data_IF_264519447387
#
_entry.id   IF_264519447387
#
_cell.length_a   1.000
_cell.length_b   1.000
_cell.length_c   1.000
_cell.angle_alpha   90.00
_cell.angle_beta   90.00
_cell.angle_gamma   90.00
#
_symmetry.space_group_name_H-M   'P 1'
#
loop_
_entity.id
_entity.type
_entity.pdbx_description
1 polymer ?
#
# COMPACT_ATOMS: atom_id res chain seq x y z
N UNK A 1 69.58 -8.68 54.09
CA UNK A 1 70.02 -7.84 54.73
C UNK A 1 70.26 -6.48 53.59
N UNK A 2 69.70 -5.24 54.09
CA UNK A 2 70.02 -4.12 53.26
C UNK A 2 69.64 -3.78 51.41
N UNK A 3 68.66 -3.03 51.77
CA UNK A 3 68.27 -1.54 50.82
C UNK A 3 69.46 -0.98 50.19
N UNK A 4 69.09 -0.56 48.69
CA UNK A 4 69.46 0.58 48.34
C UNK A 4 68.91 0.91 47.19
N UNK A 5 67.92 2.24 47.43
CA UNK A 5 67.21 2.75 46.02
C UNK A 5 67.64 3.56 45.38
N UNK A 6 67.66 4.40 44.51
CA UNK A 6 67.84 5.44 43.71
C UNK A 6 67.41 4.98 41.76
N UNK A 7 66.47 5.46 41.55
CA UNK A 7 65.63 6.41 41.22
C UNK A 7 66.25 7.36 39.99
N UNK A 8 65.93 7.69 38.66
CA UNK A 8 65.46 8.61 37.96
C UNK A 8 64.74 8.64 36.38
N UNK A 9 63.61 8.96 36.16
CA UNK A 9 62.60 8.62 35.61
C UNK A 9 63.38 9.15 34.26
N UNK A 10 62.54 8.67 33.04
CA UNK A 10 62.27 9.75 31.78
C UNK A 10 61.10 9.40 30.91
N UNK A 11 60.00 10.66 31.60
CA UNK A 11 58.78 10.64 30.42
C UNK A 11 58.75 9.89 29.36
N UNK A 12 58.03 9.20 28.84
CA UNK A 12 57.40 9.36 27.38
C UNK A 12 56.12 8.68 26.96
N UNK A 13 55.54 10.52 26.71
CA UNK A 13 54.32 10.32 26.07
C UNK A 13 53.17 9.61 25.64
N UNK A 14 51.65 10.58 26.23
CA UNK A 14 50.60 9.58 25.76
C UNK A 14 50.37 9.50 24.88
N UNK A 15 50.13 8.31 24.27
CA UNK A 15 49.10 8.33 23.09
C UNK A 15 48.08 7.34 23.74
N UNK A 16 46.42 7.28 24.13
CA UNK A 16 45.43 6.96 24.39
C UNK A 16 45.34 5.91 23.44
N UNK A 17 45.74 4.57 23.25
CA UNK A 17 45.21 4.24 22.73
C UNK A 17 43.80 3.30 23.63
N UNK A 18 43.15 3.47 23.75
CA UNK A 18 41.71 3.96 23.19
C UNK A 18 40.98 2.26 22.65
N UNK A 19 41.30 1.65 22.92
CA UNK A 19 40.77 -0.08 22.59
C UNK A 19 39.09 0.92 22.20
N UNK A 20 38.92 1.41 20.89
CA UNK A 20 37.87 1.52 20.51
C UNK A 20 36.78 0.00 20.25
N UNK A 21 36.06 -0.35 20.94
CA UNK A 21 35.21 -1.04 20.77
C UNK A 21 34.12 -1.45 19.92
N UNK A 22 34.78 -1.11 18.39
CA UNK A 22 33.87 -0.44 17.14
C UNK A 22 33.72 -2.02 16.33
N UNK A 23 32.90 -3.16 16.95
CA UNK A 23 32.02 -4.01 16.42
C UNK A 23 30.75 -4.20 16.17
N UNK A 24 30.12 -3.90 17.51
CA UNK A 24 28.67 -3.84 17.72
C UNK A 24 28.04 -3.05 17.62
N UNK A 25 28.03 -1.67 17.35
CA UNK A 25 27.63 -0.28 16.81
C UNK A 25 27.33 -0.54 15.19
N UNK A 26 28.36 -0.78 14.59
CA UNK A 26 27.98 -1.04 12.52
C UNK A 26 27.24 -1.96 12.52
N UNK A 27 27.21 -3.09 13.52
CA UNK A 27 26.79 -4.26 12.90
C UNK A 27 25.29 -3.99 13.33
N UNK A 28 24.89 -3.21 14.21
CA UNK A 28 23.34 -2.99 14.79
C UNK A 28 23.09 -1.61 13.38
N UNK A 29 23.77 -1.05 12.92
CA UNK A 29 23.21 -0.18 11.81
C UNK A 29 23.22 -1.22 10.59
N UNK A 30 23.06 -2.54 10.45
CA UNK A 30 21.57 -2.70 9.60
C UNK A 30 20.43 -2.30 9.74
N UNK A 31 20.31 -0.89 9.95
CA UNK A 31 19.53 -0.11 9.49
C UNK A 31 18.39 -0.84 8.64
N UNK A 32 17.02 -1.90 9.51
CA UNK A 32 15.85 -1.69 8.71
C UNK A 32 15.35 -0.56 8.34
N UNK A 33 15.87 -0.41 6.97
CA UNK A 33 15.23 0.48 5.67
C UNK A 33 13.89 0.45 6.06
N UNK A 34 13.34 1.22 6.91
CA UNK A 34 11.88 1.04 6.70
C UNK A 34 10.91 1.21 5.11
N UNK A 35 10.88 0.08 4.81
CA UNK A 35 10.40 0.45 3.58
C UNK A 35 8.84 1.76 3.89
N UNK A 36 9.34 2.16 2.47
CA UNK A 36 8.55 3.57 1.75
C UNK A 36 7.21 2.75 2.11
N UNK A 37 5.79 3.97 2.21
CA UNK A 37 4.68 3.59 1.86
C UNK A 37 4.33 3.31 0.65
N UNK A 38 3.32 2.11 0.45
CA UNK A 38 3.22 1.69 -0.61
C UNK A 38 2.39 2.52 -1.27
N UNK A 39 2.86 3.37 -2.44
CA UNK A 39 2.01 3.88 -3.39
C UNK A 39 2.75 3.95 -4.88
N UNK A 40 1.44 4.46 -5.86
CA UNK A 40 1.60 4.61 -7.26
C UNK A 40 1.46 5.94 -7.86
N UNK A 41 1.95 6.69 -8.20
CA UNK A 41 1.51 8.15 -8.92
C UNK A 41 1.35 9.21 -7.71
N UNK A 42 1.86 9.26 -6.61
CA UNK A 42 1.68 9.34 -4.89
C UNK A 42 0.10 9.22 -4.58
N UNK A 43 -0.15 8.07 -5.23
CA UNK A 43 -1.74 7.36 -4.22
C UNK A 43 -1.46 6.25 -3.51
N UNK A 44 -2.26 6.11 -2.18
CA UNK A 44 -2.47 5.26 -1.04
C UNK A 44 -3.44 4.52 -1.23
N UNK A 45 -3.76 3.24 -1.24
CA UNK A 45 -4.78 2.75 -0.17
C UNK A 45 -5.37 3.70 0.92
N UNK A 46 -6.59 3.79 0.74
CA UNK A 46 -7.66 4.97 1.82
C UNK A 46 -7.58 6.47 1.80
N UNK A 47 -6.44 6.85 0.80
CA UNK A 47 -7.09 7.98 0.18
C UNK A 47 -8.18 8.60 -0.59
N UNK A 48 -8.57 9.97 -0.21
CA UNK A 48 -9.91 9.80 -0.35
C UNK A 48 -9.83 10.46 -1.95
N UNK A 49 -11.20 10.51 -2.82
CA UNK A 49 -11.06 10.60 -4.17
C UNK A 49 -10.46 12.14 -4.21
N UNK A 50 -11.02 13.08 -3.51
CA UNK A 50 -10.34 14.82 -3.41
C UNK A 50 -8.60 14.44 -3.39
N UNK A 51 -8.56 13.98 -2.60
CA UNK A 51 -7.47 14.07 -2.84
C UNK A 51 -6.59 13.20 -3.93
N UNK A 52 -6.82 11.79 -4.40
CA UNK A 52 -6.39 11.55 -5.03
C UNK A 52 -6.71 12.52 -6.62
N UNK A 53 -8.13 13.34 -6.75
CA UNK A 53 -7.75 14.11 -7.91
C UNK A 53 -6.89 14.97 -7.73
N UNK A 54 -6.86 16.08 -6.76
CA UNK A 54 -5.46 16.92 -6.29
C UNK A 54 -4.50 16.48 -6.55
N UNK A 55 -3.89 15.18 -6.04
CA UNK A 55 -2.94 14.60 -6.68
C UNK A 55 -2.34 14.60 -7.88
N UNK A 56 -3.60 14.28 -8.52
CA UNK A 56 -2.94 13.46 -10.04
C UNK A 56 -3.33 15.15 -11.04
N UNK A 57 -3.90 16.31 -10.74
CA UNK A 57 -4.02 17.41 -11.53
C UNK A 57 -2.76 18.02 -11.34
N UNK A 58 -2.43 18.02 -9.50
CA UNK A 58 -0.90 18.65 -9.11
C UNK A 58 0.16 17.94 -10.06
N UNK A 59 -0.06 16.55 -10.56
CA UNK A 59 1.08 15.93 -11.38
C UNK A 59 0.81 16.08 -13.07
N UNK A 60 -0.28 16.30 -13.41
CA UNK A 60 -0.16 16.85 -14.43
C UNK A 60 -0.82 15.93 -15.40
N UNK A 61 -1.49 15.10 -14.83
CA UNK A 61 -2.83 13.87 -15.33
C UNK A 61 -4.00 14.41 -15.88
N UNK A 62 -4.67 13.94 -16.87
CA UNK A 62 -5.75 13.68 -17.23
C UNK A 62 -6.87 13.36 -16.68
N UNK A 63 -7.56 13.49 -16.36
CA UNK A 63 -8.36 12.74 -15.39
C UNK A 63 -9.84 12.61 -15.84
N UNK A 64 -10.42 11.45 -16.02
CA UNK A 64 -12.05 11.17 -16.36
C UNK A 64 -12.57 10.31 -14.88
N UNK A 65 -13.90 10.61 -14.48
CA UNK A 65 -14.59 9.87 -13.66
C UNK A 65 -15.19 9.31 -13.93
N UNK A 66 -15.52 7.68 -13.38
CA UNK A 66 -17.39 6.90 -13.73
C UNK A 66 -17.66 7.15 -12.23
N UNK A 67 -19.27 7.42 -12.52
CA UNK A 67 -20.16 7.72 -11.39
C UNK A 67 -20.18 6.31 -10.22
N UNK A 68 -20.57 5.80 -9.19
CA UNK A 68 -20.66 5.28 -8.34
C UNK A 68 -21.68 5.23 -7.03
N UNK A 69 -22.18 4.42 -6.52
CA UNK A 69 -22.87 4.62 -5.17
C UNK A 69 -21.69 5.29 -4.11
N UNK A 70 -22.89 6.09 -3.30
CA UNK A 70 -22.60 7.17 -2.42
C UNK A 70 -22.64 5.82 -0.87
N UNK A 71 -21.95 6.17 0.46
CA UNK A 71 -22.12 4.97 1.28
C UNK A 71 -23.86 5.03 1.18
N UNK A 72 -24.63 5.83 1.41
CA UNK A 72 -26.45 6.08 1.88
C UNK A 72 -26.65 5.10 0.59
N UNK A 73 -26.39 5.12 -0.76
CA UNK A 73 -26.83 4.53 -1.22
C UNK A 73 -26.55 2.71 -1.34
N UNK A 74 -25.39 2.63 -1.10
CA UNK A 74 -23.94 1.56 -0.98
C UNK A 74 -25.56 0.45 0.11
N UNK A 75 -25.48 1.15 0.92
CA UNK A 75 -26.43 0.99 2.37
C UNK A 75 -27.97 0.49 1.95
N UNK A 76 -28.78 1.30 1.16
CA UNK A 76 -29.64 1.10 0.69
C UNK A 76 -30.05 -0.06 0.05
N UNK A 77 -28.58 -0.40 -0.96
CA UNK A 77 -29.05 -1.43 -1.99
C UNK A 77 -29.00 -2.51 -1.24
N UNK A 78 -27.98 -2.67 0.34
CA UNK A 78 -27.77 -3.78 0.87
C UNK A 78 -29.00 -4.13 1.71
N UNK A 79 -29.74 -3.29 2.29
CA UNK A 79 -31.13 -3.57 2.65
C UNK A 79 -32.46 -4.27 1.89
N UNK A 80 -32.41 -3.57 0.50
CA UNK A 80 -33.03 -4.14 -0.78
C UNK A 80 -32.25 -5.34 -0.75
N UNK A 81 -31.22 -5.80 -1.28
CA UNK A 81 -30.62 -7.31 -1.86
C UNK A 81 -31.31 -7.94 -0.31
N UNK A 82 -30.90 -7.66 1.08
CA UNK A 82 -31.44 -8.67 1.86
C UNK A 82 -33.16 -8.95 2.19
N UNK A 83 -33.79 -7.64 1.44
CA UNK A 83 -35.24 -8.04 1.16
C UNK A 83 -35.99 -8.43 0.16
N UNK A 84 -34.72 -8.75 -0.81
CA UNK A 84 -34.91 -9.58 -2.26
C UNK A 84 -36.18 -8.74 -2.70
N UNK A 85 -36.11 -7.33 -2.79
CA UNK A 85 -36.07 -6.40 -3.76
C UNK A 85 -35.45 -6.12 -4.85
N UNK A 86 -35.89 -6.16 -6.43
CA UNK A 86 -35.45 -6.30 -7.28
C UNK A 86 -36.60 -5.42 -8.67
N UNK A 87 -35.93 -4.64 -9.65
CA UNK A 87 -34.44 -4.35 -9.37
C UNK A 87 -33.68 -3.26 -8.69
N UNK A 88 -32.63 -3.49 -8.35
CA UNK A 88 -31.92 -1.71 -7.41
C UNK A 88 -31.34 -1.15 -8.10
N UNK A 89 -32.13 -0.03 -8.05
CA UNK A 89 -31.67 0.55 -8.61
C UNK A 89 -31.54 2.06 -7.73
N UNK A 90 -29.84 2.49 -7.38
CA UNK A 90 -29.38 3.65 -6.68
C UNK A 90 -29.00 4.45 -6.93
N UNK A 91 -29.00 5.67 -6.53
CA UNK A 91 -28.54 6.83 -7.18
C UNK A 91 -26.80 6.83 -7.29
N UNK A 92 -26.19 7.43 -8.24
CA UNK A 92 -25.03 7.57 -8.18
C UNK A 92 -24.12 8.35 -8.09
N UNK A 93 -23.74 8.74 -6.87
CA UNK A 93 -23.81 10.38 -6.16
C UNK A 93 -22.31 10.30 -6.11
N UNK A 94 -21.20 9.08 -5.78
CA UNK A 94 -20.12 8.67 -5.39
C UNK A 94 -19.19 8.38 -6.83
N UNK A 95 -18.07 7.97 -6.54
CA UNK A 95 -16.97 7.95 -8.03
C UNK A 95 -16.75 6.00 -7.07
N UNK A 96 -17.26 5.21 -8.00
CA UNK A 96 -16.89 4.02 -8.19
C UNK A 96 -14.89 3.85 -8.83
N UNK A 97 -14.89 4.69 -10.16
CA UNK A 97 -13.19 4.62 -10.82
C UNK A 97 -13.18 6.35 -11.34
N UNK A 98 -11.63 6.47 -11.33
CA UNK A 98 -11.12 7.22 -11.70
C UNK A 98 -10.02 6.89 -12.75
N UNK A 99 -9.91 7.13 -14.08
CA UNK A 99 -9.04 6.46 -14.89
C UNK A 99 -8.30 8.29 -15.08
N UNK A 100 -6.77 7.92 -15.19
CA UNK A 100 -5.93 8.84 -15.47
C UNK A 100 -4.70 8.38 -16.62
N UNK A 101 -4.64 9.39 -17.39
CA UNK A 101 -3.78 9.63 -18.43
C UNK A 101 -2.41 10.47 -18.39
N UNK A 102 -1.37 10.16 -18.86
CA UNK A 102 0.06 11.30 -19.10
C UNK A 102 1.08 10.30 -19.58
N UNK A 103 0.69 11.19 -21.32
CA UNK A 103 1.66 10.40 -22.22
C UNK A 103 0.90 9.16 -22.38
N UNK A 104 1.83 7.71 -22.41
CA UNK A 104 1.73 6.68 -22.55
C UNK A 104 1.60 5.54 -21.25
N UNK A 105 1.35 6.63 -20.08
CA UNK A 105 0.71 6.39 -18.83
C UNK A 105 -0.04 6.27 -18.59
N UNK A 106 -0.78 5.22 -18.09
CA UNK A 106 -2.64 4.71 -17.60
C UNK A 106 -2.53 4.29 -16.28
N UNK A 107 -3.58 4.78 -15.33
CA UNK A 107 -3.68 4.95 -14.18
C UNK A 107 -5.50 4.54 -14.33
N UNK A 108 -5.87 3.31 -12.87
CA UNK A 108 -7.06 3.16 -12.88
C UNK A 108 -6.84 3.19 -11.45
N UNK A 109 -7.88 4.24 -10.58
CA UNK A 109 -8.18 3.96 -9.38
C UNK A 109 -9.82 3.37 -9.12
N UNK A 110 -9.81 2.47 -8.39
CA UNK A 110 -11.15 2.09 -8.07
C UNK A 110 -11.40 2.70 -6.32
N UNK A 111 -12.41 3.13 -6.33
CA UNK A 111 -12.90 3.60 -4.88
C UNK A 111 -13.69 2.44 -4.03
N UNK A 112 -14.28 2.73 -3.00
CA UNK A 112 -15.31 2.22 -1.94
C UNK A 112 -16.04 2.96 -1.13
N UNK A 113 -17.23 3.42 -1.23
CA UNK A 113 -18.05 4.29 -0.54
C UNK A 113 -17.85 4.19 0.91
N UNK A 114 -17.25 4.74 1.98
CA UNK A 114 -17.24 5.03 3.16
C UNK A 114 -17.88 5.90 3.93
N UNK A 115 -18.00 6.19 4.76
CA UNK A 115 -19.12 7.05 6.09
C UNK A 115 -19.27 8.33 4.99
N UNK A 116 -17.56 8.94 4.95
CA UNK A 116 -17.07 10.43 5.18
C UNK A 116 -16.95 10.44 3.40
N UNK A 117 -17.11 9.53 2.41
CA UNK A 117 -17.03 9.97 1.31
C UNK A 117 -16.50 8.65 0.36
N UNK A 118 -15.22 8.72 -0.66
CA UNK A 118 -15.03 7.19 -1.41
C UNK A 118 -13.37 7.38 -1.03
N UNK A 119 -13.07 6.33 -0.73
CA UNK A 119 -11.74 5.64 -0.49
C UNK A 119 -11.35 5.05 -1.61
N UNK A 120 -10.06 5.32 -1.84
CA UNK A 120 -8.98 4.28 -2.53
C UNK A 120 -9.10 2.69 -1.99
N UNK A 121 -9.35 1.62 -2.80
CA UNK A 121 -9.26 0.19 -2.84
C UNK A 121 -8.30 -0.57 -3.26
N UNK A 122 -7.94 0.16 -4.40
CA UNK A 122 -7.39 -0.73 -5.74
C UNK A 122 -6.66 0.78 -6.44
N UNK A 123 -5.06 0.31 -6.77
CA UNK A 123 -4.67 1.47 -7.90
C UNK A 123 -4.13 0.71 -9.00
N UNK A 124 -4.46 0.58 -10.20
CA UNK A 124 -3.46 -0.07 -11.29
C UNK A 124 -3.07 0.87 -12.11
N UNK A 125 -1.37 0.62 -12.27
CA UNK A 125 -1.06 1.76 -13.38
C UNK A 125 -0.46 0.76 -14.28
N UNK A 126 -0.34 1.45 -15.75
CA UNK A 126 0.44 0.76 -16.87
C UNK A 126 1.04 1.54 -17.30
N UNK A 127 2.33 1.22 -17.80
CA UNK A 127 3.78 2.13 -18.29
C UNK A 127 3.88 1.58 -19.29
N UNK A 128 4.68 2.22 -20.46
CA UNK A 128 6.09 1.18 -21.63
C UNK A 128 7.19 1.35 -20.25
N UNK A 129 7.54 -0.39 -20.45
CA UNK A 129 9.12 -0.82 -19.92
C UNK A 129 9.87 0.18 -20.07
N UNK A 130 9.89 0.82 -21.53
CA UNK A 130 11.05 1.95 -21.67
C UNK A 130 12.45 1.26 -22.21
N UNK A 131 12.63 -0.16 -22.31
CA UNK A 131 13.67 -0.91 -22.46
C UNK A 131 14.22 -1.62 -21.38
N UNK A 132 13.56 -1.20 -20.27
CA UNK A 132 13.98 -1.91 -18.47
C UNK A 132 14.03 -3.12 -18.88
N UNK A 133 14.82 -4.17 -18.23
CA UNK A 133 14.13 -5.45 -17.98
C UNK A 133 13.57 -5.85 -16.61
N UNK A 134 12.86 -7.06 -17.18
CA UNK A 134 12.55 -7.52 -15.39
C UNK A 134 13.29 -6.85 -14.46
N UNK A 135 14.69 -7.57 -14.48
CA UNK A 135 15.50 -7.07 -13.01
C UNK A 135 16.18 -5.53 -12.97
N UNK A 136 16.14 -5.23 -13.61
CA UNK A 136 15.85 -3.41 -13.50
C UNK A 136 14.78 -3.32 -12.93
N UNK A 137 13.22 -3.69 -13.53
CA UNK A 137 12.21 -2.93 -12.61
C UNK A 137 12.42 -4.06 -11.44
N UNK A 138 12.64 -5.28 -11.06
CA UNK A 138 12.60 -5.60 -9.69
C UNK A 138 13.44 -5.08 -8.56
N UNK A 139 15.02 -4.23 -9.29
CA UNK A 139 15.70 -3.79 -8.41
C UNK A 139 15.34 -2.29 -7.84
N UNK A 140 14.56 -1.47 -8.85
CA UNK A 140 13.80 -0.39 -8.68
C UNK A 140 12.79 -0.50 -7.59
N UNK A 141 11.54 -1.45 -7.53
CA UNK A 141 10.86 -1.42 -6.89
C UNK A 141 11.50 -2.07 -5.45
N UNK A 142 12.47 -2.99 -5.55
CA UNK A 142 13.15 -3.48 -4.56
C UNK A 142 13.36 -2.46 -3.84
N UNK A 143 14.62 -1.15 -4.05
CA UNK A 143 14.97 -0.32 -3.28
C UNK A 143 14.15 0.45 -2.83
N UNK A 144 12.98 0.70 -3.62
CA UNK A 144 11.97 2.15 -2.94
C UNK A 144 10.86 1.20 -2.05
N UNK A 145 10.58 0.04 -2.05
CA UNK A 145 9.66 -0.78 -1.03
C UNK A 145 10.32 -1.60 -0.45
N UNK A 146 11.37 -2.05 -0.45
CA UNK A 146 11.88 -3.08 0.21
C UNK A 146 11.79 -4.35 -0.35
N UNK A 147 12.73 -6.20 -0.13
CA UNK A 147 12.27 -7.26 -0.25
C UNK A 147 10.48 -7.29 -0.81
N UNK A 148 9.99 -8.39 -1.52
CA UNK A 148 8.57 -8.69 -1.94
C UNK A 148 8.21 -9.69 -0.81
N UNK A 149 7.38 -9.93 -0.55
CA UNK A 149 6.79 -11.25 0.22
C UNK A 149 6.58 -12.18 -0.86
N UNK A 150 6.61 -13.39 -0.33
CA UNK A 150 5.80 -14.56 -1.37
C UNK A 150 4.39 -14.26 -1.28
N UNK A 151 4.15 -14.32 -2.66
CA UNK A 151 2.82 -14.46 -2.60
C UNK A 151 2.79 -15.71 -3.59
N UNK A 152 1.40 -16.86 -3.35
CA UNK A 152 1.60 -18.59 -3.88
C UNK A 152 0.42 -18.09 -5.77
N UNK A 153 0.63 -16.83 -6.02
CA UNK A 153 -0.20 -16.71 -7.59
C UNK A 153 1.06 -17.07 -8.79
N UNK A 154 1.22 -18.32 -8.94
CA UNK A 154 2.29 -18.20 -9.45
C UNK A 154 1.52 -18.37 -10.98
N UNK A 155 1.17 -18.04 -11.97
CA UNK A 155 1.52 -17.87 -13.27
C UNK A 155 2.17 -16.70 -14.65
N UNK A 156 3.48 -16.78 -14.84
CA UNK A 156 3.98 -16.33 -15.87
C UNK A 156 4.03 -14.51 -15.54
N UNK A 157 4.98 -14.04 -16.28
CA UNK A 157 5.98 -12.75 -16.43
C UNK A 157 5.82 -12.12 -14.79
N UNK A 158 7.11 -12.14 -14.22
CA UNK A 158 7.79 -11.37 -13.54
C UNK A 158 6.52 -10.33 -12.54
N UNK A 159 6.02 -11.52 -11.43
CA UNK A 159 5.05 -11.06 -10.87
C UNK A 159 6.16 -10.97 -9.02
N UNK A 160 5.96 -10.00 -8.95
CA UNK A 160 6.69 -9.85 -7.25
C UNK A 160 5.55 -8.84 -6.82
N UNK A 161 5.02 -9.09 -5.29
CA UNK A 161 4.29 -8.63 -4.50
C UNK A 161 4.76 -7.93 -3.19
N UNK A 162 4.67 -6.94 -2.87
CA UNK A 162 4.77 -6.10 -1.77
C UNK A 162 3.85 -5.95 -0.63
N UNK A 163 4.12 -6.12 0.63
CA UNK A 163 3.05 -6.06 1.62
C UNK A 163 3.68 -5.02 2.77
N UNK A 164 2.76 -4.30 3.44
CA UNK A 164 2.57 -3.59 4.58
C UNK A 164 3.06 -4.40 5.95
N UNK A 165 4.47 -3.61 6.24
CA UNK A 165 4.57 -4.65 7.78
C UNK A 165 5.31 -5.20 7.86
N UNK A 166 6.21 -5.68 6.55
CA UNK A 166 7.52 -6.63 6.97
C UNK A 166 7.46 -7.92 7.26
N UNK A 167 6.15 -8.07 7.44
CA UNK A 167 5.77 -9.99 6.99
C UNK A 167 5.18 -10.05 5.42
N UNK A 168 5.47 -11.47 5.28
CA UNK A 168 5.59 -12.33 3.86
C UNK A 168 3.87 -11.79 3.65
N UNK A 169 3.66 -11.43 2.47
CA UNK A 169 2.20 -11.55 1.65
C UNK A 169 1.58 -12.46 1.77
N UNK A 170 0.77 -13.16 2.18
CA UNK A 170 0.34 -14.97 2.04
C UNK A 170 -1.24 -14.49 1.75
N UNK A 171 -1.28 -15.27 0.55
CA UNK A 171 -3.05 -15.60 0.43
C UNK A 171 -3.17 -17.39 -0.23
N UNK A 172 -3.43 -18.08 1.00
CA UNK A 172 -4.73 -18.64 0.09
C UNK A 172 -6.04 -18.92 0.69
N UNK A 173 -5.85 -19.07 2.04
CA UNK A 173 -6.71 -19.00 3.44
C UNK A 173 -7.09 -18.71 4.61
N UNK A 174 -5.89 -16.80 4.68
CA UNK A 174 -5.43 -16.73 6.30
C UNK A 174 -5.07 -15.21 6.30
N UNK A 175 -4.41 -14.72 5.51
CA UNK A 175 -3.58 -13.49 6.11
C UNK A 175 -3.71 -12.24 4.66
N UNK A 176 -4.46 -11.44 5.19
CA UNK A 176 -4.90 -10.35 4.46
C UNK A 176 -4.04 -8.78 4.59
N UNK A 177 -3.32 -8.36 3.95
CA UNK A 177 -2.03 -7.59 3.65
C UNK A 177 -2.68 -6.60 2.51
N UNK A 178 -2.59 -5.30 2.44
CA UNK A 178 -2.68 -4.62 1.54
C UNK A 178 -1.08 -4.90 1.03
N UNK A 179 -1.35 -5.27 -0.66
CA UNK A 179 -0.06 -4.99 -1.03
C UNK A 179 0.06 -4.49 -2.57
N UNK A 180 1.38 -4.49 -3.08
CA UNK A 180 1.57 -4.19 -4.37
C UNK A 180 2.52 -5.32 -5.10
N UNK A 181 1.52 -5.53 -6.72
CA UNK A 181 2.05 -6.40 -6.88
C UNK A 181 2.92 -5.45 -8.80
N UNK A 182 3.67 -6.07 -8.99
CA UNK A 182 4.52 -5.66 -10.26
C UNK A 182 4.33 -6.92 -11.02
N UNK A 183 4.22 -6.44 -12.47
CA UNK A 183 4.00 -7.78 -13.52
C UNK A 183 4.59 -6.73 -14.82
N UNK A 184 5.28 -7.78 -15.95
CA UNK A 184 5.63 -7.24 -17.35
C UNK A 184 4.60 -8.35 -18.39
N UNK A 185 3.42 -7.40 -18.86
CA UNK A 185 2.77 -8.45 -20.50
C UNK A 185 3.78 -8.63 -20.87
N UNK A 186 3.02 -9.34 -21.86
CA UNK A 186 3.57 -9.91 -23.40
C UNK A 186 3.97 -9.20 -24.14
N UNK A 187 3.65 -8.19 -24.30
CA UNK A 187 4.06 -6.75 -24.99
C UNK A 187 5.25 -5.35 -23.99
N UNK A 188 5.66 -6.42 -23.03
CA UNK A 188 6.76 -5.55 -22.50
C UNK A 188 5.83 -4.29 -21.50
N UNK A 189 4.97 -4.32 -20.96
CA UNK A 189 4.39 -3.10 -20.47
C UNK A 189 4.76 -3.63 -19.25
N UNK A 190 4.84 -2.76 -18.10
CA UNK A 190 5.14 -2.56 -16.83
C UNK A 190 3.39 -2.08 -16.60
N UNK A 191 2.86 -3.14 -15.27
CA UNK A 191 1.66 -3.41 -14.63
C UNK A 191 2.14 -3.54 -13.43
N UNK A 192 1.42 -2.42 -12.72
CA UNK A 192 1.73 -2.17 -11.28
C UNK A 192 0.32 -2.35 -10.69
N UNK A 193 0.10 -2.74 -9.17
CA UNK A 193 -1.24 -2.97 -8.82
C UNK A 193 -1.03 -2.82 -7.26
N UNK A 194 -1.60 -1.62 -6.79
CA UNK A 194 -1.50 -1.53 -5.38
C UNK A 194 -3.53 -1.71 -4.57
N UNK A 195 -3.36 -2.90 -4.01
CA UNK A 195 -4.56 -3.40 -3.56
C UNK A 195 -4.92 -3.16 -2.21
N UNK A 196 -6.23 -3.06 -1.29
CA UNK A 196 -6.31 -3.03 0.05
C UNK A 196 -6.16 -4.34 0.62
N UNK A 197 -6.53 -5.35 -0.16
CA UNK A 197 -6.34 -6.84 1.01
C UNK A 197 -7.72 -7.30 1.01
N UNK A 198 -8.17 -8.30 1.39
CA UNK A 198 -9.34 -8.95 1.75
C UNK A 198 -9.94 -8.83 3.18
N UNK A 199 -8.84 -8.52 4.12
CA UNK A 199 -10.05 -7.85 5.42
C UNK A 199 -10.14 -6.72 5.15
N UNK A 200 -9.42 -5.44 4.63
CA UNK A 200 -10.13 -4.36 3.98
C UNK A 200 -11.46 -4.40 3.69
N UNK A 201 -11.53 -5.00 2.84
CA UNK A 201 -12.53 -5.81 2.50
C UNK A 201 -13.69 -6.30 2.87
N UNK A 202 -13.48 -7.13 3.52
CA UNK A 202 -14.50 -8.32 4.93
C UNK A 202 -14.85 -6.86 5.56
N UNK A 203 -14.09 -6.01 6.29
CA UNK A 203 -14.34 -5.15 7.28
C UNK A 203 -14.92 -4.06 6.98
N UNK A 204 -15.11 -3.26 5.47
CA UNK A 204 -15.71 -2.33 4.79
C UNK A 204 -17.16 -3.33 4.63
N UNK A 205 -17.19 -4.70 3.58
CA UNK A 205 -18.44 -5.58 3.87
C UNK A 205 -19.13 -5.79 4.85
N UNK A 206 -18.70 -5.94 6.39
CA UNK A 206 -19.24 -6.07 8.21
C UNK A 206 -19.38 -4.46 8.14
N UNK A 207 -18.84 -3.12 8.13
CA UNK A 207 -19.65 -1.96 7.96
C UNK A 207 -20.51 -1.62 7.25
N UNK A 208 -21.11 -2.15 6.33
CA UNK A 208 -22.31 -1.55 5.30
C UNK A 208 -23.53 -2.58 6.13
N UNK A 209 -23.32 -3.95 6.08
CA UNK A 209 -24.14 -4.74 7.14
C UNK A 209 -24.22 -4.24 8.73
N UNK A 210 -23.63 -3.71 9.64
CA UNK A 210 -23.86 -3.16 10.15
C UNK A 210 -24.76 -1.48 9.99
N UNK A 211 -24.83 -0.83 9.34
CA UNK A 211 -25.05 -0.16 9.11
C UNK A 211 -26.76 -0.44 8.50
N UNK A 212 -26.87 -0.87 7.62
CA UNK A 212 -28.37 -1.76 7.53
C UNK A 212 -28.93 -2.35 8.29
N UNK A 213 -28.35 -2.91 9.63
CA UNK A 213 -29.10 -3.02 11.23
C UNK A 213 -29.12 -2.56 11.97
N UNK A 214 -29.13 -1.36 11.87
CA UNK A 214 -28.65 -0.14 12.45
C UNK A 214 -30.25 1.19 11.77
N UNK A 215 -30.81 0.89 10.57
CA UNK A 215 -31.48 1.33 9.78
C UNK A 215 -32.95 0.87 9.91
N UNK A 216 -33.05 -0.73 10.48
CA UNK A 216 -33.99 -1.41 10.97
C UNK A 216 -34.27 -1.26 12.35
N UNK A 217 -34.66 0.11 13.17
CA UNK A 217 -35.29 0.45 14.20
C UNK A 217 -36.50 -0.03 13.90
N UNK A 218 -37.77 -0.93 14.33
CA UNK A 218 -39.25 -0.55 13.84
C UNK A 218 -39.62 0.67 14.52
N UNK A 219 -40.07 1.18 13.18
CA UNK A 219 -41.41 2.43 13.50
C UNK A 219 -42.06 1.79 14.02
N UNK A 220 -41.63 2.63 15.55
CA UNK A 220 -43.01 1.90 16.93
C UNK A 220 -44.61 2.72 16.62
N UNK A 221 -45.47 2.21 16.07
CA UNK A 221 -46.56 2.49 16.23
C UNK A 221 -46.79 2.40 17.92
N UNK A 222 -46.92 3.04 18.25
CA UNK A 222 -47.93 3.60 19.51
C UNK A 222 -48.12 5.48 19.97
#
# INVERSE_FOLDING_TARGET
>A
MMTKITATAALALLTACGSASVTEQEAAAQTRTVAAPLTIAGIRIGMTALDVQATLVRTGWKIETSAGEDWVATVDHEAKRQRGVFPIEEPKNGIAVLNATKGDERLTVEFQPVPNGDAVKLVRYIAPAAGRTPEQIAAEMVKRYGRPGASQVAASIYEASWCTGGDPCRQIWGNMHQGLAAKLDVYGKLNISLSQGVAAERAWQNAVSRAVGRGTGPKSSF
#
